data_IF_242988734046
#
_entry.id   IF_242988734046
#
_cell.length_a   1.000
_cell.length_b   1.000
_cell.length_c   1.000
_cell.angle_alpha   90.00
_cell.angle_beta   90.00
_cell.angle_gamma   90.00
#
_symmetry.space_group_name_H-M   'P 1'
#
loop_
_entity.id
_entity.type
_entity.pdbx_description
1 polymer ?
#
# COMPACT_ATOMS: atom_id res chain seq x y z
N UNK A 1 9.24 -17.26 -11.15
CA UNK A 1 10.40 -16.91 -10.71
C UNK A 1 11.49 -16.81 -10.25
N UNK A 2 12.28 -16.57 -11.15
CA UNK A 2 13.35 -17.26 -10.69
C UNK A 2 14.49 -16.75 -9.17
N UNK A 3 14.71 -18.23 -8.64
CA UNK A 3 14.91 -17.70 -7.16
C UNK A 3 15.76 -16.77 -6.67
N UNK A 4 16.79 -16.08 -7.52
CA UNK A 4 17.28 -15.20 -7.34
C UNK A 4 16.11 -13.50 -7.59
N UNK A 5 15.23 -13.23 -7.64
CA UNK A 5 14.95 -12.81 -8.06
C UNK A 5 13.49 -12.62 -6.84
N UNK A 6 12.89 -13.70 -6.32
CA UNK A 6 12.51 -13.71 -5.01
C UNK A 6 13.19 -13.35 -3.84
N UNK A 7 14.24 -14.07 -3.62
CA UNK A 7 15.19 -13.62 -2.89
C UNK A 7 15.38 -12.02 -2.39
N UNK A 8 15.73 -11.36 -3.71
CA UNK A 8 15.77 -9.13 -4.02
C UNK A 8 14.53 -9.21 -3.63
N UNK A 9 13.45 -10.25 -3.61
CA UNK A 9 12.32 -9.59 -3.34
C UNK A 9 12.28 -9.29 -2.11
N UNK A 10 12.37 -10.20 -1.45
CA UNK A 10 12.02 -10.64 0.10
C UNK A 10 12.99 -9.83 1.06
N UNK A 11 14.34 -9.55 0.31
CA UNK A 11 15.30 -8.33 1.01
C UNK A 11 14.54 -7.32 0.85
N UNK A 12 14.05 -6.90 -0.10
CA UNK A 12 13.94 -5.63 -0.17
C UNK A 12 12.67 -5.48 0.85
N UNK A 13 11.54 -6.12 0.88
CA UNK A 13 10.68 -6.38 1.19
C UNK A 13 10.75 -5.88 3.55
N UNK A 14 11.82 -6.94 3.41
CA UNK A 14 12.46 -6.80 4.66
C UNK A 14 13.32 -5.33 5.30
N UNK A 15 14.63 -4.57 4.10
CA UNK A 15 14.67 -4.00 4.16
C UNK A 15 13.71 -2.46 4.33
N UNK A 16 12.49 -2.65 3.74
CA UNK A 16 11.15 -1.78 3.94
C UNK A 16 10.38 -1.71 5.23
N UNK A 17 10.54 -2.82 6.20
CA UNK A 17 10.24 -3.14 7.31
C UNK A 17 10.77 -2.62 8.26
N UNK A 18 12.15 -2.46 8.38
CA UNK A 18 13.13 -1.64 9.16
C UNK A 18 12.77 0.07 8.91
N UNK A 19 12.86 0.28 7.51
CA UNK A 19 12.21 1.55 7.47
C UNK A 19 11.27 2.09 7.12
N UNK A 20 9.91 2.02 8.12
CA UNK A 20 8.85 1.87 7.87
C UNK A 20 8.40 2.92 7.60
N UNK A 21 7.69 3.39 6.19
CA UNK A 21 6.80 4.33 5.55
C UNK A 21 6.08 4.71 6.58
N UNK A 22 5.54 5.79 6.01
CA UNK A 22 4.51 6.52 6.49
C UNK A 22 3.21 5.79 6.98
N UNK A 23 2.72 5.17 6.07
CA UNK A 23 1.48 4.08 6.26
C UNK A 23 1.81 2.80 7.21
N UNK A 24 3.32 2.47 7.03
CA UNK A 24 3.37 1.15 8.02
C UNK A 24 3.36 2.06 9.55
N UNK A 25 4.28 3.08 10.09
CA UNK A 25 4.02 3.41 11.01
C UNK A 25 2.54 3.81 11.43
N UNK A 26 1.88 4.25 10.37
CA UNK A 26 0.26 4.41 11.10
C UNK A 26 -0.54 3.23 11.34
N UNK A 27 -0.41 2.30 10.64
CA UNK A 27 -1.20 0.89 11.10
C UNK A 27 -0.80 0.28 11.95
N UNK A 28 0.83 0.13 12.36
CA UNK A 28 1.63 -0.20 13.65
C UNK A 28 0.66 0.94 15.00
N UNK A 29 0.26 2.07 14.81
CA UNK A 29 0.08 2.83 15.99
C UNK A 29 -1.37 2.41 15.86
N UNK A 30 -2.41 2.17 14.21
CA UNK A 30 -3.57 1.77 14.57
C UNK A 30 -3.87 0.75 15.39
N UNK A 31 -3.19 -0.77 15.25
CA UNK A 31 -2.91 -2.14 15.89
C UNK A 31 -2.63 -1.85 17.28
N UNK A 32 -2.02 -0.92 17.93
CA UNK A 32 -1.58 -0.77 18.76
C UNK A 32 -2.75 0.10 19.80
N UNK A 33 -3.70 0.88 19.17
CA UNK A 33 -4.81 1.73 19.70
C UNK A 33 -5.89 0.96 19.90
N UNK A 34 -6.32 0.43 18.47
CA UNK A 34 -7.77 -0.10 18.25
C UNK A 34 -7.06 -1.36 17.93
N UNK A 35 -6.39 -2.32 18.05
CA UNK A 35 -6.38 -3.23 17.84
C UNK A 35 -6.27 -4.01 16.39
N UNK A 36 -5.69 -5.17 16.02
CA UNK A 36 -5.67 -5.94 15.01
C UNK A 36 -6.56 -5.53 13.56
N UNK A 37 -8.05 -6.21 14.30
CA UNK A 37 -9.05 -5.90 13.31
C UNK A 37 -9.05 -4.46 12.41
N UNK A 38 -8.75 -3.62 13.00
CA UNK A 38 -9.16 -2.07 12.83
C UNK A 38 -7.98 -1.96 12.11
N UNK A 39 -6.35 -1.91 12.07
CA UNK A 39 -5.37 -1.82 11.59
C UNK A 39 -5.66 -2.79 10.53
N UNK A 40 -5.64 -3.75 10.08
CA UNK A 40 -6.16 -4.62 8.92
C UNK A 40 -7.10 -4.41 8.23
N UNK A 41 -8.10 -3.16 8.32
CA UNK A 41 -9.10 -2.65 7.18
C UNK A 41 -8.29 -1.42 6.67
N UNK A 42 -7.08 -0.57 7.79
CA UNK A 42 -6.55 0.28 6.79
C UNK A 42 -5.28 -0.30 5.53
N UNK A 43 -4.91 -1.20 6.42
CA UNK A 43 -3.86 -1.92 5.44
C UNK A 43 -4.31 -2.84 4.11
N UNK A 44 -5.79 -3.03 4.33
CA UNK A 44 -6.29 -3.64 3.02
C UNK A 44 -6.98 -2.24 1.96
N UNK A 45 -7.56 -1.22 2.70
CA UNK A 45 -7.92 -0.08 2.14
C UNK A 45 -7.26 0.72 1.10
N UNK A 46 -5.31 0.28 1.27
CA UNK A 46 -4.25 0.98 0.91
C UNK A 46 -4.43 0.84 -0.43
N UNK A 47 -3.90 -0.86 -0.79
CA UNK A 47 -3.79 -1.03 -2.31
C UNK A 47 -5.09 -0.88 -2.70
N UNK A 48 -6.18 -1.45 -2.55
CA UNK A 48 -7.64 -0.83 -2.88
C UNK A 48 -7.71 0.27 -3.41
N UNK A 49 -7.58 1.06 -2.69
CA UNK A 49 -7.89 2.52 -2.91
C UNK A 49 -7.01 3.22 -4.04
N UNK A 50 -5.66 2.87 -4.12
CA UNK A 50 -4.29 3.06 -5.19
C UNK A 50 -4.87 1.87 -6.72
N UNK A 51 -5.09 0.75 -6.38
CA UNK A 51 -6.08 0.08 -7.88
C UNK A 51 -7.24 0.61 -8.14
N UNK A 52 -8.04 1.35 -7.26
CA UNK A 52 -9.09 2.21 -8.10
C UNK A 52 -8.93 3.21 -8.44
N UNK A 53 -7.99 3.61 -7.92
CA UNK A 53 -7.35 4.97 -8.65
C UNK A 53 -6.74 4.91 -10.02
N UNK A 54 -6.07 4.25 -10.43
CA UNK A 54 -5.19 3.58 -11.09
C UNK A 54 -6.19 2.95 -12.01
N UNK A 55 -7.11 2.52 -12.23
CA UNK A 55 -8.47 1.83 -12.89
C UNK A 55 -8.93 3.42 -13.28
N UNK A 56 -9.44 4.09 -12.64
CA UNK A 56 -10.16 5.53 -12.78
C UNK A 56 -9.28 6.40 -13.77
N UNK A 57 -8.04 6.64 -13.57
CA UNK A 57 -6.97 7.49 -14.02
C UNK A 57 -7.23 6.47 -15.55
N UNK A 58 -6.64 5.28 -15.74
CA UNK A 58 -6.81 4.70 -17.00
C UNK A 58 -7.96 4.92 -18.04
N UNK A 59 -9.38 4.94 -17.38
CA UNK A 59 -10.46 4.75 -18.12
C UNK A 59 -10.59 6.48 -18.37
N UNK A 60 -10.07 7.55 -18.05
CA UNK A 60 -9.94 8.65 -18.75
C UNK A 60 -10.22 9.71 -17.41
N UNK A 61 -11.07 9.24 -15.85
CA UNK A 61 -11.50 10.42 -14.73
C UNK A 61 -9.97 11.28 -15.15
N UNK A 62 -8.50 11.00 -14.91
CA UNK A 62 -7.79 11.89 -14.72
C UNK A 62 -7.55 12.91 -15.58
N UNK A 63 -8.13 12.85 -17.26
CA UNK A 63 -8.13 13.51 -18.20
C UNK A 63 -9.32 14.75 -18.12
N UNK A 64 -10.28 14.13 -17.64
CA UNK A 64 -11.71 14.57 -17.17
C UNK A 64 -11.29 16.07 -15.90
N UNK A 65 -10.51 15.42 -15.08
CA UNK A 65 -10.46 16.47 -13.99
C UNK A 65 -9.01 17.37 -14.24
N UNK A 66 -8.18 17.08 -15.08
CA UNK A 66 -7.31 17.90 -15.58
C UNK A 66 -7.56 18.91 -16.62
N UNK A 67 -8.81 18.89 -17.40
CA UNK A 67 -9.79 19.62 -18.52
C UNK A 67 -10.94 20.59 -17.52
N UNK A 68 -10.97 20.34 -16.35
CA UNK A 68 -11.56 21.02 -15.52
C UNK A 68 -11.39 22.49 -14.57
#
# INVERSE_FOLDING_TARGET
MPFAEFTALLALATAMSFTPGPNTTLSTALAANRGLPHAMRFVCAVPVGWSALLLLCAGGVGAVVVAA
#
